data_IF_672332641501
#
_entry.id   IF_672332641501
#
_cell.length_a   1.000
_cell.length_b   1.000
_cell.length_c   1.000
_cell.angle_alpha   90.00
_cell.angle_beta   90.00
_cell.angle_gamma   90.00
#
_symmetry.space_group_name_H-M   'P 1'
#
loop_
_entity.id
_entity.type
_entity.pdbx_description
1 polymer ?
#
# COMPACT_ATOMS: atom_id res chain seq x y z
N UNK A 1 -22.98 29.88 0.77
CA UNK A 1 -22.66 29.57 0.57
C UNK A 1 -21.40 28.40 0.07
N UNK A 2 -20.23 29.18 0.11
CA UNK A 2 -19.17 28.69 -0.36
C UNK A 2 -18.35 28.57 0.89
N UNK A 3 -18.46 29.22 1.84
CA UNK A 3 -17.76 28.76 3.60
C UNK A 3 -18.45 27.36 3.78
N UNK A 4 -20.39 26.77 3.42
CA UNK A 4 -20.42 25.95 4.06
C UNK A 4 -20.27 24.80 3.34
N UNK A 5 -20.07 24.36 1.72
CA UNK A 5 -19.44 24.08 1.17
C UNK A 5 -17.94 23.23 1.70
N UNK A 6 -17.31 24.48 2.03
CA UNK A 6 -15.76 24.20 2.64
C UNK A 6 -16.03 23.48 4.36
N UNK A 7 -17.06 23.73 4.85
CA UNK A 7 -17.30 23.10 6.34
C UNK A 7 -17.94 21.98 6.43
N UNK A 8 -19.05 21.54 4.94
CA UNK A 8 -19.40 20.07 4.70
C UNK A 8 -18.10 18.94 4.26
N UNK A 9 -17.37 19.87 3.43
CA UNK A 9 -15.70 18.90 3.06
C UNK A 9 -15.34 18.37 4.51
N UNK A 10 -14.97 19.40 5.29
CA UNK A 10 -13.86 19.18 6.39
C UNK A 10 -15.01 18.04 7.48
N UNK A 11 -16.20 18.27 7.56
CA UNK A 11 -17.04 17.05 8.20
C UNK A 11 -17.03 15.85 7.61
N UNK A 12 -17.42 15.95 6.25
CA UNK A 12 -17.14 14.54 5.35
C UNK A 12 -15.73 13.92 5.72
N UNK A 13 -14.66 14.52 5.40
CA UNK A 13 -13.22 14.32 5.83
C UNK A 13 -13.13 13.47 6.76
N UNK A 14 -13.18 13.92 7.72
CA UNK A 14 -13.89 13.87 9.28
C UNK A 14 -14.14 12.51 9.89
N UNK A 15 -15.59 12.23 9.36
CA UNK A 15 -16.10 11.10 8.39
C UNK A 15 -15.51 9.77 8.02
N UNK A 16 -14.76 10.39 6.97
CA UNK A 16 -14.28 9.71 5.93
C UNK A 16 -12.91 8.50 7.11
N UNK A 17 -12.06 9.34 7.73
CA UNK A 17 -11.25 9.40 8.54
C UNK A 17 -11.61 8.34 9.44
N UNK A 18 -13.20 8.39 10.18
CA UNK A 18 -13.51 7.74 11.35
C UNK A 18 -13.67 6.47 10.53
N UNK A 19 -14.45 6.11 9.33
CA UNK A 19 -14.63 4.88 8.89
C UNK A 19 -13.37 4.24 8.40
N UNK A 20 -12.25 4.76 7.62
CA UNK A 20 -11.08 3.98 7.54
C UNK A 20 -10.67 3.48 8.81
N UNK A 21 -10.51 4.57 9.82
CA UNK A 21 -9.63 3.72 11.48
C UNK A 21 -10.99 2.28 11.80
N UNK A 22 -12.10 2.61 11.56
CA UNK A 22 -13.05 0.85 11.65
C UNK A 22 -12.91 -0.25 10.49
N UNK A 23 -12.43 0.67 9.40
CA UNK A 23 -11.60 -0.13 8.36
C UNK A 23 -10.37 -0.88 8.75
N UNK A 24 -9.62 -0.14 9.26
CA UNK A 24 -8.19 -0.46 9.65
C UNK A 24 -8.52 -1.61 11.14
N UNK A 25 -9.28 -1.47 12.03
CA UNK A 25 -9.65 -2.50 12.89
C UNK A 25 -10.17 -3.22 12.32
N UNK A 26 -11.00 -3.47 11.31
CA UNK A 26 -11.16 -4.58 10.62
C UNK A 26 -10.64 -5.67 10.02
N UNK A 27 -9.25 -5.00 9.40
CA UNK A 27 -8.61 -5.17 8.63
C UNK A 27 -7.17 -6.16 9.47
N UNK A 28 -6.94 -5.23 10.74
CA UNK A 28 -6.18 -5.71 11.54
C UNK A 28 -6.67 -7.03 12.40
N UNK A 29 -7.82 -7.33 13.11
CA UNK A 29 -8.44 -8.60 13.66
C UNK A 29 -8.92 -9.29 11.92
N UNK A 30 -8.44 -8.96 10.91
CA UNK A 30 -9.01 -10.26 10.21
C UNK A 30 -7.41 -11.13 10.48
N UNK A 31 -6.52 -10.06 10.05
CA UNK A 31 -5.07 -10.45 10.23
C UNK A 31 -4.72 -11.08 11.49
N UNK A 32 -5.15 -10.54 12.59
CA UNK A 32 -4.96 -11.34 14.07
C UNK A 32 -5.63 -13.08 13.89
N UNK A 33 -7.14 -13.33 13.72
CA UNK A 33 -7.45 -14.15 13.65
C UNK A 33 -6.68 -15.48 12.41
N UNK A 34 -6.55 -15.02 11.50
CA UNK A 34 -5.78 -15.55 10.57
C UNK A 34 -4.34 -16.37 10.91
N UNK A 35 -3.47 -15.74 12.22
CA UNK A 35 -2.86 -15.77 12.60
C UNK A 35 -2.53 -16.81 13.70
N UNK A 36 -4.11 -16.22 14.85
CA UNK A 36 -4.44 -17.19 15.64
C UNK A 36 -4.73 -19.11 14.79
N UNK A 37 -5.12 -18.88 14.27
CA UNK A 37 -5.55 -19.94 13.40
C UNK A 37 -4.65 -21.03 12.94
N UNK A 38 -3.44 -20.26 12.06
CA UNK A 38 -2.32 -21.21 11.83
C UNK A 38 -1.32 -21.51 12.93
N UNK A 39 -1.63 -20.94 14.42
CA UNK A 39 -0.77 -22.07 15.72
C UNK A 39 -2.12 -23.26 15.63
N UNK A 40 -3.22 -22.70 16.04
CA UNK A 40 -3.83 -24.28 16.07
C UNK A 40 -3.89 -25.43 15.35
N UNK A 41 -3.54 -25.33 14.16
CA UNK A 41 -3.18 -26.07 13.59
C UNK A 41 -1.89 -26.32 13.32
N UNK A 42 -0.71 -25.90 13.52
CA UNK A 42 0.57 -26.34 13.79
C UNK A 42 0.58 -27.47 14.99
N UNK A 43 0.02 -27.02 16.08
CA UNK A 43 -0.15 -27.27 17.51
C UNK A 43 -1.23 -28.74 17.29
N UNK A 44 -1.87 -29.64 16.54
CA UNK A 44 -2.77 -29.83 16.69
C UNK A 44 -1.89 -31.06 15.25
N UNK A 45 -1.10 -30.51 14.82
CA UNK A 45 -0.20 -31.56 13.48
C UNK A 45 1.51 -32.19 14.73
N UNK A 46 1.32 -31.15 15.57
CA UNK A 46 2.33 -32.18 16.45
C UNK A 46 2.01 -32.86 17.45
N UNK A 47 0.46 -32.54 18.55
CA UNK A 47 0.61 -33.68 18.75
C UNK A 47 -0.02 -35.14 18.20
N UNK A 48 -0.35 -34.72 17.38
CA UNK A 48 -0.33 -36.12 16.37
C UNK A 48 0.26 -36.93 15.55
N UNK A 49 1.42 -36.75 15.42
CA UNK A 49 2.72 -36.81 15.50
C UNK A 49 3.46 -37.51 16.45
N UNK A 50 3.33 -36.42 17.43
CA UNK A 50 4.10 -37.17 18.67
C UNK A 50 2.90 -38.53 19.08
N UNK A 51 1.70 -38.92 18.90
CA UNK A 51 1.17 -39.70 19.60
C UNK A 51 0.90 -40.70 18.83
N UNK A 52 1.83 -40.87 17.29
CA UNK A 52 1.83 -41.61 16.28
C UNK A 52 3.20 -42.20 16.60
N UNK A 53 4.29 -41.62 17.51
CA UNK A 53 5.28 -42.14 17.28
C UNK A 53 5.92 -42.81 18.95
N UNK A 54 4.69 -42.73 19.50
CA UNK A 54 4.84 -44.14 20.97
C UNK A 54 4.49 -45.63 20.86
N UNK A 55 3.74 -45.90 19.50
CA UNK A 55 3.18 -46.81 19.58
C UNK A 55 4.11 -48.05 18.28
N UNK A 56 5.08 -47.75 18.64
CA UNK A 56 6.37 -48.99 17.65
C UNK A 56 7.43 -49.54 18.95
N UNK A 57 7.00 -50.27 20.03
CA UNK A 57 7.91 -51.10 19.94
C UNK A 57 7.28 -52.74 19.72
N UNK A 58 7.61 -52.97 18.91
CA UNK A 58 7.49 -54.49 17.99
C UNK A 58 8.74 -55.16 18.21
N UNK A 59 8.68 -56.04 19.36
CA UNK A 59 9.37 -57.52 19.11
C UNK A 59 9.42 -58.23 18.15
N UNK A 60 10.33 -58.96 17.49
CA UNK A 60 10.15 -60.16 16.55
C UNK A 60 10.39 -61.14 17.12
N UNK A 61 9.51 -62.61 16.93
CA UNK A 61 10.07 -63.38 16.53
C UNK A 61 9.78 -64.01 15.22
N UNK A 62 10.64 -65.07 14.37
CA UNK A 62 10.65 -65.61 13.22
C UNK A 62 9.35 -66.71 13.09
N UNK A 63 10.04 -66.59 11.27
CA UNK A 63 9.27 -67.40 10.61
C UNK A 63 7.76 -67.59 10.70
N UNK A 64 7.04 -66.66 9.31
CA UNK A 64 5.96 -67.70 8.65
C UNK A 64 5.23 -66.79 7.77
N UNK A 65 5.80 -67.13 6.56
CA UNK A 65 5.43 -66.26 4.55
C UNK A 65 3.52 -66.47 4.65
N UNK A 66 3.13 -65.28 5.44
CA UNK A 66 1.50 -65.05 4.76
C UNK A 66 2.01 -63.92 4.42
N UNK A 67 1.02 -63.45 3.33
CA UNK A 67 0.54 -62.10 2.66
C UNK A 67 -0.64 -61.53 3.17
N UNK A 68 0.07 -60.77 4.39
CA UNK A 68 -1.39 -59.86 4.61
C UNK A 68 -1.87 -58.51 3.34
N UNK A 69 -2.56 -58.58 2.55
CA UNK A 69 -3.73 -57.68 1.94
C UNK A 69 -3.44 -56.56 3.41
N UNK A 70 -2.68 -55.53 3.16
CA UNK A 70 -3.32 -54.53 3.98
C UNK A 70 -3.82 -53.49 2.96
N UNK A 71 -5.53 -53.49 3.41
CA UNK A 71 -7.05 -53.19 2.81
C UNK A 71 -6.10 -51.42 3.59
N UNK A 72 -5.39 -50.73 2.25
CA UNK A 72 -5.36 -49.28 2.84
C UNK A 72 -7.14 -48.83 2.75
N UNK A 73 -7.66 -48.42 3.89
CA UNK A 73 -8.56 -47.88 3.51
C UNK A 73 -8.52 -46.33 3.74
N UNK A 74 -8.41 -46.18 2.42
CA UNK A 74 -8.46 -44.64 1.92
C UNK A 74 -9.58 -43.83 2.39
N UNK A 75 -9.75 -43.37 3.37
CA UNK A 75 -10.56 -42.15 3.97
C UNK A 75 -9.77 -40.99 3.50
N UNK A 76 -11.05 -40.89 2.27
CA UNK A 76 -10.83 -39.41 1.82
C UNK A 76 -11.31 -38.79 2.93
N UNK A 77 -9.90 -38.38 3.85
CA UNK A 77 -10.56 -36.86 4.52
C UNK A 77 -10.79 -35.98 3.40
N UNK A 78 -12.01 -35.82 3.51
CA UNK A 78 -12.82 -34.68 3.24
C UNK A 78 -11.90 -33.27 3.75
N UNK A 79 -11.08 -32.46 2.61
CA UNK A 79 -10.47 -31.70 3.20
C UNK A 79 -11.76 -30.63 3.88
N UNK A 80 -12.03 -30.57 4.89
CA UNK A 80 -12.92 -29.44 5.50
C UNK A 80 -12.69 -28.13 4.81
N UNK A 81 -13.63 -27.90 4.50
CA UNK A 81 -13.67 -26.49 3.35
C UNK A 81 -13.70 -25.26 4.91
N UNK A 82 -12.72 -24.56 4.91
CA UNK A 82 -12.74 -24.17 5.84
C UNK A 82 -14.07 -22.90 6.20
N UNK A 83 -14.54 -22.97 7.78
CA UNK A 83 -15.78 -22.38 8.05
C UNK A 83 -15.74 -20.81 7.32
N UNK A 84 -16.97 -20.40 7.14
CA UNK A 84 -17.23 -19.14 6.06
C UNK A 84 -17.17 -17.72 6.92
N UNK A 85 -16.97 -18.03 7.97
CA UNK A 85 -16.69 -16.94 9.11
C UNK A 85 -14.81 -16.34 8.92
N UNK A 86 -14.17 -16.62 8.27
CA UNK A 86 -12.82 -16.79 7.90
C UNK A 86 -12.16 -15.42 6.66
N UNK A 87 -13.36 -15.20 6.26
CA UNK A 87 -13.04 -13.53 4.96
C UNK A 87 -14.14 -12.91 5.38
N UNK A 88 -14.96 -13.12 6.64
CA UNK A 88 -16.11 -11.84 7.11
C UNK A 88 -15.26 -9.98 7.23
N UNK A 89 -14.31 -10.61 8.41
CA UNK A 89 -13.69 -8.88 8.69
C UNK A 89 -12.86 -8.69 7.73
N UNK A 90 -12.21 -9.57 6.54
CA UNK A 90 -11.55 -9.05 4.85
C UNK A 90 -12.54 -8.24 4.72
N UNK A 91 -13.56 -9.00 4.11
CA UNK A 91 -15.01 -7.94 3.37
C UNK A 91 -15.16 -6.68 3.71
N UNK A 92 -15.72 -6.90 5.56
CA UNK A 92 -15.91 -5.99 6.14
C UNK A 92 -15.20 -4.79 5.79
N UNK A 93 -13.70 -5.26 5.96
CA UNK A 93 -12.33 -3.84 5.74
C UNK A 93 -12.50 -3.13 4.36
N UNK A 94 -13.08 -3.64 3.97
CA UNK A 94 -13.07 -3.55 2.34
C UNK A 94 -13.83 -2.76 1.68
N UNK A 95 -15.69 -3.41 2.28
CA UNK A 95 -16.25 -2.68 2.30
C UNK A 95 -15.96 -0.99 3.24
N UNK A 96 -15.92 -1.25 4.37
CA UNK A 96 -15.53 0.27 5.09
C UNK A 96 -14.84 0.79 4.03
N UNK A 97 -13.57 0.47 3.54
CA UNK A 97 -12.52 1.10 3.00
C UNK A 97 -13.37 1.66 1.44
N UNK A 98 -14.69 0.75 0.82
CA UNK A 98 -15.38 1.76 -0.38
C UNK A 98 -15.71 2.77 0.14
N UNK A 99 -16.67 2.65 1.26
CA UNK A 99 -17.78 3.73 2.00
C UNK A 99 -16.42 4.70 2.17
N UNK A 100 -15.47 4.92 3.17
CA UNK A 100 -14.74 5.93 3.48
C UNK A 100 -14.28 6.60 1.83
N UNK A 101 -13.88 5.97 0.59
CA UNK A 101 -13.43 6.51 -0.36
C UNK A 101 -14.21 7.13 -0.83
N UNK A 102 -15.42 6.69 -1.09
CA UNK A 102 -16.60 7.70 -1.17
C UNK A 102 -16.90 8.53 -0.81
N UNK A 103 -17.05 9.03 0.55
CA UNK A 103 -16.65 9.44 1.72
C UNK A 103 -15.84 10.95 1.42
N UNK A 104 -14.50 10.53 1.37
CA UNK A 104 -13.77 11.29 0.84
C UNK A 104 -13.58 12.01 -0.33
N UNK A 105 -14.02 11.24 -1.29
CA UNK A 105 -14.25 11.66 -2.81
C UNK A 105 -15.50 12.89 -2.68
N UNK A 106 -16.59 12.73 -1.89
CA UNK A 106 -17.27 14.14 -1.77
C UNK A 106 -16.67 14.88 -0.86
N UNK A 107 -15.75 14.93 0.07
CA UNK A 107 -15.16 15.58 0.49
C UNK A 107 -14.32 16.53 -0.30
N UNK A 108 -13.55 15.82 -1.21
CA UNK A 108 -12.55 16.51 -2.37
C UNK A 108 -13.31 17.48 -2.85
N UNK A 109 -14.32 16.87 -4.18
CA UNK A 109 -15.74 17.57 -4.91
C UNK A 109 -15.74 18.46 -4.00
N UNK A 110 -16.30 18.84 -2.71
CA UNK A 110 -16.65 19.57 -2.07
C UNK A 110 -16.06 20.92 -1.97
N UNK A 111 -14.38 20.64 -1.73
CA UNK A 111 -13.86 21.41 -1.55
C UNK A 111 -13.02 21.99 -2.96
N UNK A 112 -13.03 21.60 -3.63
CA UNK A 112 -12.64 22.04 -5.42
C UNK A 112 -13.92 23.18 -5.57
N UNK A 113 -15.21 22.74 -4.98
CA UNK A 113 -16.09 23.73 -5.46
C UNK A 113 -15.91 24.88 -4.67
N UNK A 114 -15.81 24.64 -3.45
CA UNK A 114 -15.77 25.95 -2.10
C UNK A 114 -14.77 26.51 -3.25
N UNK A 115 -13.32 26.26 -3.37
CA UNK A 115 -12.07 26.70 -4.16
C UNK A 115 -12.27 27.16 -5.56
N UNK A 116 -13.71 26.67 -6.28
CA UNK A 116 -13.61 27.06 -7.91
C UNK A 116 -12.91 26.81 -8.44
N UNK A 117 -12.01 25.96 -7.97
CA UNK A 117 -11.09 24.80 -8.55
C UNK A 117 -10.70 23.27 -8.33
N UNK A 118 -9.46 22.49 -9.02
CA UNK A 118 -9.14 21.48 -8.18
C UNK A 118 -8.71 21.31 -7.17
N UNK A 119 -8.80 20.97 -5.91
CA UNK A 119 -8.02 21.16 -4.49
C UNK A 119 -7.02 20.31 -4.69
N UNK A 120 -5.57 20.74 -5.17
CA UNK A 120 -4.43 20.28 -4.62
C UNK A 120 -2.94 21.46 -4.64
N UNK A 121 -4.19 22.81 -4.34
CA UNK A 121 -2.75 24.03 -4.37
C UNK A 121 -2.12 24.04 -3.07
N UNK A 122 -2.33 23.10 -2.08
CA UNK A 122 -1.78 23.64 -0.79
C UNK A 122 -1.44 22.19 -0.16
N UNK A 123 -0.89 22.17 0.74
CA UNK A 123 -0.07 20.67 1.68
C UNK A 123 -1.71 20.07 1.83
N UNK A 124 -2.40 20.94 2.69
CA UNK A 124 -3.58 20.16 3.11
C UNK A 124 -4.34 19.16 1.74
N UNK A 125 -4.94 20.42 0.82
CA UNK A 125 -5.50 19.58 -0.20
C UNK A 125 -4.86 18.84 -1.17
N UNK A 126 -3.95 19.00 -1.50
CA UNK A 126 -2.55 17.75 -1.89
C UNK A 126 -2.89 16.29 -1.44
N UNK A 127 -3.10 16.69 -0.02
CA UNK A 127 -2.62 15.34 0.60
C UNK A 127 -4.24 14.45 0.74
N UNK A 128 -5.08 15.80 0.77
CA UNK A 128 -6.64 15.14 0.89
C UNK A 128 -7.01 14.70 -0.43
N UNK A 129 -6.47 15.07 -1.81
CA UNK A 129 -6.12 14.42 -3.00
C UNK A 129 -5.29 13.15 -3.58
N UNK A 130 -4.28 13.48 -3.01
CA UNK A 130 -3.44 12.41 -3.08
C UNK A 130 -3.67 11.14 -2.72
N UNK A 131 -4.10 11.07 -0.68
CA UNK A 131 -4.77 10.04 -0.14
C UNK A 131 -5.80 9.45 -1.10
N UNK A 132 -6.63 9.64 -1.54
CA UNK A 132 -8.13 9.71 -2.47
C UNK A 132 -7.41 8.66 -3.01
N UNK A 133 -6.52 9.15 -4.12
CA UNK A 133 -5.70 8.56 -5.35
C UNK A 133 -5.30 7.14 -5.16
N UNK A 134 -4.66 7.31 -3.81
CA UNK A 134 -3.56 5.84 -3.56
C UNK A 134 -4.68 5.09 -2.91
N UNK A 135 -5.78 5.50 -2.34
CA UNK A 135 -7.25 4.34 -1.87
C UNK A 135 -7.66 3.87 -2.96
N UNK A 136 -7.93 5.13 -4.34
CA UNK A 136 -7.89 4.57 -5.54
C UNK A 136 -7.38 3.53 -6.13
N UNK A 137 -6.40 3.58 -6.13
CA UNK A 137 -5.63 2.45 -6.76
C UNK A 137 -5.57 1.77 -6.19
N UNK A 138 -5.37 1.71 -4.76
CA UNK A 138 -5.49 0.16 -4.45
C UNK A 138 -6.74 -0.64 -4.04
N UNK A 139 -7.88 0.10 -4.65
CA UNK A 139 -9.54 -0.49 -4.73
C UNK A 139 -9.09 -0.95 -6.53
N UNK A 140 -8.61 -0.16 -7.14
CA UNK A 140 -8.72 -0.43 -8.69
C UNK A 140 -7.29 -1.90 -8.80
N UNK A 141 -6.53 -1.81 -8.37
CA UNK A 141 -5.18 -3.30 -8.17
C UNK A 141 -6.24 -4.22 -7.74
N UNK A 142 -7.02 -3.78 -6.85
CA UNK A 142 -7.57 -5.17 -6.08
C UNK A 142 -8.91 -5.48 -7.29
N UNK A 143 -8.81 -4.93 -8.35
CA UNK A 143 -10.16 -5.77 -8.82
C UNK A 143 -8.62 -6.54 -10.24
N UNK A 144 -7.59 -6.67 -10.49
CA UNK A 144 -6.76 -7.32 -11.18
C UNK A 144 -5.71 -8.58 -10.40
N UNK A 145 -6.21 -8.06 -8.99
CA UNK A 145 -4.91 -8.89 -7.80
C UNK A 145 -5.35 -8.45 -6.49
N UNK A 146 -5.69 -9.84 -5.89
CA UNK A 146 -6.37 -9.93 -4.58
C UNK A 146 -5.08 -8.99 -3.67
N UNK A 147 -5.03 -7.87 -2.96
CA UNK A 147 -4.25 -7.46 -2.47
C UNK A 147 -5.05 -6.96 -1.44
N UNK A 148 -5.82 -7.25 -0.65
CA UNK A 148 -6.95 -7.01 0.16
C UNK A 148 -6.15 -7.26 1.67
N UNK A 149 -4.97 -8.31 1.37
CA UNK A 149 -4.17 -8.28 3.02
C UNK A 149 -3.66 -7.03 3.11
N UNK A 150 -3.12 -6.18 1.75
CA UNK A 150 -2.35 -5.08 2.20
C UNK A 150 -3.16 -3.99 2.62
N UNK A 151 -4.19 -4.02 2.78
CA UNK A 151 -5.65 -3.25 3.67
C UNK A 151 -4.87 -2.41 5.06
N UNK A 152 -4.45 -3.02 6.26
CA UNK A 152 -3.85 -2.38 7.27
C UNK A 152 -2.88 -1.38 7.23
N UNK A 153 -1.89 -1.73 5.98
CA UNK A 153 -0.85 -0.89 5.93
C UNK A 153 -1.23 -0.01 5.17
N UNK A 154 -1.84 -0.19 4.27
CA UNK A 154 -2.43 1.16 2.83
C UNK A 154 -3.58 2.26 3.87
N UNK A 155 -4.58 1.48 4.57
CA UNK A 155 -5.10 2.56 5.76
C UNK A 155 -4.76 3.03 6.37
N UNK A 156 -3.74 2.47 7.25
CA UNK A 156 -3.04 3.03 8.59
C UNK A 156 -1.70 3.93 7.59
N UNK A 157 -1.37 3.92 6.57
CA UNK A 157 -0.72 5.00 5.77
C UNK A 157 -1.07 6.26 5.68
N UNK A 158 -2.98 6.47 5.08
CA UNK A 158 -3.57 6.53 4.70
C UNK A 158 -4.10 8.03 6.37
N UNK A 159 -4.14 7.09 7.34
CA UNK A 159 -5.39 7.80 8.64
C UNK A 159 -3.72 8.85 8.85
N UNK A 160 -2.53 8.10 8.72
CA UNK A 160 -1.74 8.78 9.02
C UNK A 160 -1.64 10.35 8.30
N UNK A 161 -1.23 9.85 7.20
CA UNK A 161 -1.04 11.54 6.12
C UNK A 161 -2.23 12.13 6.37
N UNK A 162 -3.60 12.06 6.05
CA UNK A 162 -4.42 12.62 6.97
C UNK A 162 -4.76 13.09 7.92
N UNK A 163 -4.28 12.45 9.11
CA UNK A 163 -4.10 13.50 10.43
C UNK A 163 -3.41 14.22 10.67
N UNK A 164 -2.23 13.58 9.75
CA UNK A 164 -1.05 14.84 10.29
C UNK A 164 -1.54 16.41 9.04
N UNK A 165 -2.05 16.01 8.03
CA UNK A 165 -2.49 16.93 7.02
C UNK A 165 -3.55 17.71 7.43
N UNK A 166 -4.46 17.30 8.28
CA UNK A 166 -5.61 17.57 9.24
C UNK A 166 -5.58 18.69 9.84
N UNK A 167 -3.98 18.43 10.57
CA UNK A 167 -3.95 19.04 12.21
C UNK A 167 -2.76 20.06 11.87
N UNK A 168 -1.85 19.60 11.21
CA UNK A 168 -0.90 20.86 10.78
C UNK A 168 -1.26 21.95 9.14
N UNK A 169 -1.32 21.71 8.65
CA UNK A 169 -1.95 22.24 7.30
C UNK A 169 -3.02 22.61 6.39
N UNK A 170 -4.14 22.73 7.21
CA UNK A 170 -5.60 23.23 7.10
C UNK A 170 -4.86 24.79 6.87
N UNK A 171 -5.30 24.72 6.15
CA UNK A 171 -5.82 26.19 5.45
C UNK A 171 -6.84 26.53 4.37
N UNK A 172 -7.64 27.79 4.56
CA UNK A 172 -8.81 27.88 3.70
C UNK A 172 -9.10 28.02 2.65
N UNK A 173 -9.86 28.13 1.52
CA UNK A 173 -9.97 27.90 0.41
C UNK A 173 -9.70 29.08 -0.31
N UNK A 174 -8.73 29.30 -0.85
CA UNK A 174 -8.36 30.55 -1.56
C UNK A 174 -8.01 30.10 -3.46
N UNK A 175 -8.55 31.20 -4.06
CA UNK A 175 -8.30 30.99 -5.67
C UNK A 175 -6.35 30.95 -5.69
N UNK A 176 -6.76 30.43 -7.42
CA UNK A 176 -5.35 29.95 -7.37
C UNK A 176 -4.57 31.74 -8.19
N UNK A 177 -3.15 31.57 -7.73
CA UNK A 177 -2.28 32.20 -8.48
C UNK A 177 -2.09 32.25 -10.51
N UNK A 178 -2.04 32.63 -10.81
CA UNK A 178 -2.11 33.38 -12.44
C UNK A 178 -1.32 32.40 -13.06
N UNK A 179 0.32 31.89 -12.58
CA UNK A 179 0.79 30.79 -12.70
C UNK A 179 0.60 29.50 -12.72
N UNK A 180 -0.43 29.15 -11.96
CA UNK A 180 -1.13 28.12 -11.62
C UNK A 180 -2.88 27.43 -12.44
N UNK A 181 -3.20 28.50 -13.10
CA UNK A 181 -4.45 28.66 -13.95
C UNK A 181 -3.87 28.30 -15.47
N UNK A 182 -3.46 27.03 -15.28
CA UNK A 182 -3.16 26.01 -16.71
C UNK A 182 -3.57 24.48 -16.60
N UNK A 183 -4.27 24.46 -17.46
CA UNK A 183 -4.61 23.36 -17.80
C UNK A 183 -3.56 22.10 -17.71
N UNK A 184 -2.13 22.60 -18.10
CA UNK A 184 -1.33 21.87 -18.37
C UNK A 184 -0.37 21.28 -16.56
N UNK A 185 -0.90 22.32 -15.98
CA UNK A 185 -0.90 22.14 -14.47
C UNK A 185 -1.76 20.71 -13.83
N UNK A 186 -3.39 21.31 -14.26
CA UNK A 186 -4.17 19.60 -14.21
C UNK A 186 -3.59 18.81 -14.55
N UNK A 187 -3.28 18.42 -15.51
CA UNK A 187 -2.51 17.28 -16.32
C UNK A 187 -1.18 16.73 -15.56
N UNK A 188 -0.33 17.48 -15.59
CA UNK A 188 0.74 17.08 -14.70
C UNK A 188 0.45 16.57 -13.04
N UNK A 189 -0.46 17.54 -12.41
CA UNK A 189 -0.33 16.95 -10.51
C UNK A 189 -0.84 15.77 -10.35
N UNK A 190 -2.39 15.32 -11.62
CA UNK A 190 -3.29 14.29 -11.67
C UNK A 190 -2.42 13.33 -12.20
N UNK A 191 -1.03 13.62 -13.16
CA UNK A 191 -0.12 11.96 -13.62
C UNK A 191 0.70 11.72 -12.13
N UNK A 192 0.86 13.19 -11.51
CA UNK A 192 1.99 12.46 -10.43
C UNK A 192 1.27 12.36 -9.44
N UNK A 193 0.41 12.56 -8.41
CA UNK A 193 -0.16 11.77 -7.72
C UNK A 193 -0.98 10.67 -7.91
N UNK A 194 -0.92 10.04 -9.20
CA UNK A 194 -1.35 8.40 -9.91
C UNK A 194 -0.04 7.49 -9.90
N UNK A 195 0.52 8.09 -10.18
CA UNK A 195 2.22 7.46 -9.74
C UNK A 195 2.58 7.58 -8.90
N UNK A 196 2.31 8.34 -7.71
CA UNK A 196 2.63 8.47 -6.20
C UNK A 196 1.91 7.63 -5.95
N UNK A 197 0.48 7.14 -5.80
CA UNK A 197 -0.40 6.03 -5.82
C UNK A 197 -0.03 4.87 -5.92
N UNK A 198 0.29 4.15 -7.10
CA UNK A 198 1.15 3.02 -7.37
C UNK A 198 2.84 3.02 -6.67
N UNK A 199 3.27 4.26 -6.65
CA UNK A 199 4.57 3.70 -5.78
C UNK A 199 4.51 3.42 -4.38
N UNK A 200 3.44 3.78 -3.45
CA UNK A 200 2.84 3.37 -2.66
C UNK A 200 2.23 2.12 -2.21
N UNK A 201 1.51 1.61 -3.47
CA UNK A 201 1.66 0.60 -3.30
C UNK A 201 2.76 -0.28 -3.27
N UNK A 202 3.48 -0.15 -4.59
CA UNK A 202 5.03 -0.49 -4.61
C UNK A 202 6.00 -0.59 -3.22
N UNK A 203 5.68 0.65 -2.39
CA UNK A 203 6.13 0.47 -1.44
C UNK A 203 5.76 -0.15 -0.14
N UNK A 204 4.45 -0.23 0.26
CA UNK A 204 4.03 -1.11 1.27
C UNK A 204 4.10 -2.95 0.82
N UNK A 205 3.89 -3.25 -0.54
CA UNK A 205 4.70 -4.37 -0.96
C UNK A 205 5.98 -5.01 -0.57
N UNK A 206 7.19 -4.19 -1.03
CA UNK A 206 8.16 -4.09 -0.62
C UNK A 206 8.52 -4.31 1.06
N UNK A 207 7.63 -3.76 1.99
CA UNK A 207 7.87 -3.36 3.33
C UNK A 207 7.55 -4.33 3.89
N UNK A 208 6.78 -5.29 3.11
CA UNK A 208 5.83 -6.66 3.33
C UNK A 208 6.91 -7.58 3.15
N UNK A 209 6.90 -7.44 1.77
CA UNK A 209 8.61 -8.47 1.11
C UNK A 209 9.59 -8.75 2.42
N UNK A 210 10.31 -7.79 2.89
CA UNK A 210 11.23 -7.82 3.74
C UNK A 210 10.76 -8.75 4.96
N UNK A 211 9.74 -7.92 5.84
CA UNK A 211 9.26 -8.75 6.88
C UNK A 211 8.89 -9.84 6.56
N UNK A 212 8.39 -10.46 5.55
CA UNK A 212 8.05 -12.13 5.03
C UNK A 212 9.23 -12.32 4.88
N UNK A 213 10.49 -12.35 4.11
CA UNK A 213 11.46 -12.76 4.16
C UNK A 213 12.38 -13.18 5.07
N UNK A 214 12.47 -12.01 6.38
CA UNK A 214 12.61 -12.09 7.59
C UNK A 214 12.05 -13.72 8.27
N UNK A 215 11.27 -13.47 7.84
CA UNK A 215 10.15 -15.09 8.70
C UNK A 215 10.57 -15.98 8.03
N UNK A 216 10.57 -16.42 6.74
CA UNK A 216 11.43 -17.28 6.23
C UNK A 216 12.41 -17.68 6.24
N UNK A 217 13.41 -16.81 6.91
CA UNK A 217 14.74 -16.94 6.94
C UNK A 217 15.08 -17.25 8.52
N UNK A 218 13.63 -17.12 9.60
CA UNK A 218 13.87 -17.63 11.20
C UNK A 218 13.37 -19.69 11.11
N UNK A 219 14.15 -19.57 12.50
CA UNK A 219 13.63 -20.97 12.69
C UNK A 219 12.21 -21.57 12.64
N UNK A 220 12.05 -22.73 12.72
CA UNK A 220 10.20 -23.15 12.80
C UNK A 220 9.46 -22.24 13.77
N UNK A 221 10.27 -22.73 15.22
CA UNK A 221 9.82 -22.49 16.46
C UNK A 221 10.02 -21.02 16.41
N UNK A 222 10.67 -20.17 16.21
CA UNK A 222 11.23 -18.68 16.54
C UNK A 222 10.19 -18.06 15.72
N UNK A 223 9.40 -18.17 14.00
CA UNK A 223 8.36 -18.14 13.48
C UNK A 223 6.88 -18.23 13.70
N UNK A 224 7.38 -19.14 14.24
CA UNK A 224 5.72 -19.34 14.78
C UNK A 224 5.31 -18.43 16.10
N UNK A 225 6.19 -17.76 16.52
CA UNK A 225 6.08 -16.90 18.16
C UNK A 225 6.19 -15.66 17.60
N UNK A 226 7.26 -15.14 16.75
CA UNK A 226 7.29 -13.87 16.36
C UNK A 226 6.85 -13.24 15.23
N UNK A 227 6.78 -13.88 14.09
CA UNK A 227 6.24 -13.10 12.76
C UNK A 227 4.57 -14.26 12.64
N UNK A 228 3.89 -14.42 13.37
CA UNK A 228 2.58 -15.26 12.67
C UNK A 228 1.78 -14.71 12.31
N UNK A 229 1.64 -13.39 12.16
CA UNK A 229 0.71 -12.53 11.22
C UNK A 229 1.34 -12.65 9.83
N UNK A 230 2.38 -12.34 9.85
CA UNK A 230 2.94 -12.77 8.09
C UNK A 230 2.80 -14.41 7.41
N UNK A 231 2.64 -15.32 8.50
CA UNK A 231 2.15 -16.80 8.06
C UNK A 231 1.04 -16.78 6.66
N UNK A 232 0.05 -16.17 6.96
CA UNK A 232 -0.79 -15.77 6.32
C UNK A 232 -0.14 -14.98 4.48
N UNK A 233 0.39 -14.17 4.63
CA UNK A 233 0.38 -13.50 3.80
C UNK A 233 1.06 -14.50 2.35
N UNK A 234 1.08 -14.07 1.04
CA UNK A 234 2.09 -14.37 -0.19
C UNK A 234 3.86 -14.85 0.25
N UNK A 235 4.19 -15.26 -0.47
CA UNK A 235 5.54 -15.35 -0.07
C UNK A 235 6.45 -14.60 -1.04
N UNK A 236 7.66 -14.34 -0.44
CA UNK A 236 8.83 -13.24 -0.74
C UNK A 236 8.31 -12.90 -2.10
N UNK A 237 8.63 -14.29 -2.58
CA UNK A 237 8.64 -13.82 -4.52
C UNK A 237 7.44 -13.15 -5.45
N UNK A 238 6.25 -14.18 -4.62
CA UNK A 238 5.17 -13.30 -5.23
C UNK A 238 5.04 -11.88 -4.47
N UNK A 239 5.40 -11.65 -3.85
CA UNK A 239 5.22 -10.14 -3.05
C UNK A 239 6.53 -8.81 -4.05
N UNK A 240 7.85 -9.80 -4.16
CA UNK A 240 8.08 -9.15 -5.03
C UNK A 240 8.01 -8.64 -6.44
N UNK A 241 7.53 -9.95 -7.00
CA UNK A 241 6.94 -9.81 -8.32
C UNK A 241 5.87 -8.55 -8.77
N UNK A 242 4.81 -8.49 -7.45
CA UNK A 242 3.71 -7.45 -7.34
C UNK A 242 4.36 -6.53 -7.10
N UNK A 243 5.31 -6.00 -6.44
CA UNK A 243 5.93 -4.75 -5.97
C UNK A 243 6.04 -4.62 -7.91
N UNK A 244 7.63 -5.35 -8.15
CA UNK A 244 7.64 -4.60 -9.57
C UNK A 244 6.59 -4.27 -10.82
N UNK A 245 5.57 -4.89 -10.57
CA UNK A 245 4.91 -5.04 -11.99
C UNK A 245 4.06 -3.54 -11.63
N UNK A 246 3.50 -3.28 -10.10
CA UNK A 246 3.20 -2.19 -9.95
C UNK A 246 4.14 -0.81 -9.75
N UNK A 247 5.33 -0.68 -9.43
CA UNK A 247 5.92 0.48 -9.64
C UNK A 247 6.35 0.55 -10.77
N UNK A 248 6.23 -0.78 -11.99
CA UNK A 248 6.72 -0.23 -13.16
C UNK A 248 5.55 0.75 -14.20
N UNK A 249 4.31 0.49 -13.72
CA UNK A 249 3.58 1.49 -14.10
C UNK A 249 3.19 2.60 -13.26
N UNK A 250 3.55 2.75 -12.08
CA UNK A 250 3.81 4.05 -11.60
C UNK A 250 5.40 4.94 -11.76
N UNK A 251 6.31 4.30 -12.72
CA UNK A 251 7.40 4.73 -13.39
C UNK A 251 7.34 5.37 -14.49
N UNK A 252 6.49 4.99 -15.36
CA UNK A 252 5.65 5.30 -16.93
C UNK A 252 5.00 6.64 -16.58
N UNK A 253 4.10 6.69 -15.76
CA UNK A 253 3.29 8.15 -14.95
C UNK A 253 4.41 8.87 -14.69
N UNK A 254 5.07 8.44 -13.81
CA UNK A 254 6.33 9.11 -13.28
C UNK A 254 7.11 10.20 -14.18
N UNK A 255 7.50 9.15 -15.49
CA UNK A 255 8.34 10.05 -16.81
C UNK A 255 7.09 10.89 -17.55
N UNK A 256 5.95 10.20 -17.79
CA UNK A 256 4.82 11.56 -18.46
C UNK A 256 4.93 12.59 -17.51
N UNK A 257 5.05 12.48 -15.86
CA UNK A 257 4.93 13.41 -15.29
C UNK A 257 5.87 14.62 -14.87
N UNK A 258 7.22 14.43 -15.43
CA UNK A 258 8.49 15.03 -15.79
C UNK A 258 8.12 15.89 -17.30
N UNK A 259 7.58 15.11 -18.28
CA UNK A 259 7.21 15.91 -19.60
C UNK A 259 6.12 16.98 -19.44
N UNK A 260 5.03 16.27 -18.95
CA UNK A 260 4.10 17.12 -18.54
C UNK A 260 3.99 18.51 -17.56
N UNK A 261 5.36 17.97 -16.68
CA UNK A 261 6.22 19.29 -15.52
C UNK A 261 6.57 20.27 -16.55
N UNK A 262 7.51 19.84 -17.72
CA UNK A 262 8.29 21.20 -18.19
C UNK A 262 7.49 21.46 -19.15
N UNK A 263 6.68 21.41 -19.91
CA UNK A 263 5.55 21.78 -20.73
C UNK A 263 4.60 22.66 -20.15
N UNK A 264 4.55 22.35 -18.50
CA UNK A 264 3.64 23.84 -17.63
C UNK A 264 4.42 24.66 -17.24
N UNK A 265 6.20 24.21 -16.69
CA UNK A 265 7.21 25.16 -16.16
C UNK A 265 7.17 26.44 -17.50
N UNK A 266 7.65 26.05 -18.91
CA UNK A 266 7.44 26.81 -19.65
C UNK A 266 6.31 27.99 -20.09
N UNK A 267 5.29 27.02 -19.97
CA UNK A 267 3.94 28.43 -20.02
C UNK A 267 3.81 29.36 -18.68
N UNK A 268 4.22 28.28 -17.13
CA UNK A 268 4.21 29.15 -16.10
C UNK A 268 5.36 29.98 -16.05
N UNK A 269 6.05 29.71 -16.85
CA UNK A 269 7.37 30.13 -16.10
C UNK A 269 9.01 31.04 -17.42
N UNK A 270 8.09 30.43 -18.71
CA UNK A 270 8.90 30.70 -20.05
C UNK A 270 10.28 30.02 -19.91
N UNK A 271 10.43 28.38 -19.61
CA UNK A 271 11.79 27.58 -19.26
C UNK A 271 11.09 26.67 -19.17
N UNK A 272 11.42 25.44 -19.40
CA UNK A 272 10.69 23.80 -19.64
C UNK A 272 11.77 23.72 -18.51
N UNK A 273 12.90 23.58 -17.87
CA UNK A 273 13.57 23.16 -16.37
C UNK A 273 14.53 24.22 -16.18
N UNK A 274 14.44 24.66 -14.98
CA UNK A 274 15.33 25.52 -14.14
C UNK A 274 15.92 25.53 -12.98
N UNK A 275 16.40 23.92 -12.75
CA UNK A 275 17.03 23.46 -11.44
C UNK A 275 16.64 24.21 -10.27
N UNK A 276 15.42 24.30 -9.99
CA UNK A 276 14.52 24.54 -9.10
C UNK A 276 14.19 23.22 -8.07
N UNK A 277 14.23 23.18 -6.85
CA UNK A 277 14.47 22.11 -5.75
C UNK A 277 13.58 20.94 -6.23
N UNK A 278 12.61 21.70 -6.24
CA UNK A 278 11.49 20.60 -6.57
C UNK A 278 11.47 19.79 -7.92
N UNK A 279 12.14 19.97 -8.96
CA UNK A 279 12.34 20.10 -10.19
C UNK A 279 13.26 18.97 -9.92
N UNK A 280 14.91 18.96 -8.88
CA UNK A 280 15.87 18.17 -8.96
C UNK A 280 15.11 16.81 -8.07
N UNK A 281 14.38 17.06 -7.21
CA UNK A 281 14.15 15.93 -6.44
C UNK A 281 13.08 15.10 -7.16
N UNK A 282 12.06 15.79 -8.31
CA UNK A 282 11.28 15.00 -9.13
C UNK A 282 12.28 13.90 -9.98
N UNK A 283 13.24 14.38 -10.26
CA UNK A 283 14.31 14.07 -11.17
C UNK A 283 15.03 12.80 -10.40
N UNK A 284 15.35 12.74 -9.35
CA UNK A 284 16.33 12.04 -8.52
C UNK A 284 15.26 11.01 -7.89
N UNK A 285 14.10 11.19 -7.69
CA UNK A 285 13.06 9.98 -7.96
C UNK A 285 13.07 9.37 -9.32
N UNK A 286 13.24 9.78 -10.08
CA UNK A 286 13.11 9.04 -11.53
C UNK A 286 14.39 8.08 -11.63
N UNK A 287 15.21 8.62 -11.12
CA UNK A 287 16.38 7.80 -11.30
C UNK A 287 16.51 7.02 -10.45
N UNK A 288 16.53 7.28 -9.21
CA UNK A 288 15.89 5.46 -8.10
C UNK A 288 15.19 4.74 -8.80
N UNK A 289 14.06 4.79 -9.52
CA UNK A 289 13.04 3.74 -10.06
C UNK A 289 13.61 3.13 -11.34
N UNK A 290 14.45 4.25 -12.09
CA UNK A 290 15.08 3.60 -12.95
C UNK A 290 15.85 2.51 -12.92
N UNK A 291 16.81 2.98 -12.14
CA UNK A 291 18.29 2.23 -11.11
C UNK A 291 17.21 0.64 -10.58
N UNK A 292 15.98 1.16 -10.00
CA UNK A 292 14.98 -0.07 -9.38
C UNK A 292 14.88 -0.57 -10.53
N UNK A 293 14.23 -0.54 -11.89
CA UNK A 293 14.17 -0.99 -13.03
C UNK A 293 15.18 -1.67 -13.30
N UNK A 294 15.64 -1.10 -13.43
CA UNK A 294 17.29 -2.12 -14.52
C UNK A 294 17.75 -3.02 -13.59
N UNK A 295 18.23 -2.68 -12.45
CA UNK A 295 18.91 -3.55 -10.95
C UNK A 295 17.80 -4.74 -11.20
N UNK A 296 16.56 -5.04 -11.37
CA UNK A 296 15.50 -5.56 -10.86
C UNK A 296 15.73 -6.76 -12.07
N UNK A 297 15.66 -6.17 -13.80
CA UNK A 297 15.76 -6.86 -14.93
C UNK A 297 17.11 -7.42 -14.78
N UNK A 298 18.06 -6.94 -13.94
CA UNK A 298 19.62 -7.98 -13.68
C UNK A 298 19.69 -8.90 -12.89
N UNK A 299 20.32 -9.88 -13.11
CA UNK A 299 19.94 -10.97 -12.23
C UNK A 299 20.43 -11.15 -10.85
N UNK A 300 21.58 -10.57 -10.70
CA UNK A 300 22.17 -9.87 -8.98
C UNK A 300 20.92 -8.77 -7.89
N UNK A 301 20.24 -8.76 -8.47
CA UNK A 301 19.51 -7.64 -7.64
C UNK A 301 18.10 -8.38 -7.47
N UNK A 302 17.91 -9.40 -7.25
CA UNK A 302 16.40 -9.68 -6.51
C UNK A 302 16.60 -9.92 -5.10
N UNK A 303 14.93 -9.91 -4.64
CA UNK A 303 14.60 -10.10 -3.42
C UNK A 303 15.38 -8.96 -2.46
N UNK A 304 15.77 -8.62 -1.43
CA UNK A 304 16.11 -7.66 -0.64
C UNK A 304 17.06 -6.38 -1.03
N UNK A 305 17.46 -6.76 -2.01
CA UNK A 305 18.02 -5.54 -2.87
C UNK A 305 17.22 -4.45 -3.67
N UNK A 306 16.51 -5.53 -4.28
CA UNK A 306 15.23 -4.91 -4.80
C UNK A 306 14.11 -3.75 -3.86
N UNK A 307 13.99 -4.70 -3.11
CA UNK A 307 12.90 -4.49 -2.00
C UNK A 307 13.07 -2.82 -1.23
N UNK A 308 14.62 -2.72 -0.90
CA UNK A 308 15.47 -1.46 -0.42
C UNK A 308 15.14 -0.42 -1.44
N UNK A 309 15.63 -0.62 -2.77
CA UNK A 309 15.53 0.25 -3.78
C UNK A 309 14.11 0.88 -3.76
N UNK A 310 12.74 0.31 -3.57
CA UNK A 310 11.86 0.53 -4.10
C UNK A 310 11.21 1.39 -2.27
N UNK A 311 11.76 0.88 -1.56
CA UNK A 311 11.62 1.73 -0.40
C UNK A 311 12.35 3.19 -0.26
N UNK A 312 13.51 3.54 -0.52
CA UNK A 312 14.28 4.58 -0.91
C UNK A 312 13.47 5.34 -1.95
N UNK A 313 13.39 4.66 -2.87
CA UNK A 313 12.12 5.77 -3.88
C UNK A 313 10.90 6.50 -3.40
N UNK A 314 10.11 5.44 -2.76
CA UNK A 314 9.20 6.03 -2.01
C UNK A 314 9.54 7.05 -0.77
N UNK A 315 10.30 6.80 -0.08
CA UNK A 315 11.29 7.86 1.01
C UNK A 315 11.24 8.99 0.19
N UNK A 316 11.88 9.44 -0.85
CA UNK A 316 12.65 10.35 -1.60
C UNK A 316 11.40 11.09 -2.25
N UNK A 317 10.04 10.14 -2.64
CA UNK A 317 8.59 10.77 -2.70
C UNK A 317 8.23 11.65 -1.04
N UNK A 318 7.77 10.82 -0.66
CA UNK A 318 7.79 11.41 0.65
C UNK A 318 8.13 12.43 1.38
N UNK A 319 9.64 12.62 1.16
CA UNK A 319 10.83 13.43 0.78
C UNK A 319 10.35 14.92 0.41
N UNK A 320 10.36 14.35 -1.07
CA UNK A 320 9.79 15.98 -2.06
C UNK A 320 8.62 16.16 -1.84
N UNK A 321 7.47 15.50 -1.04
CA UNK A 321 6.38 16.08 -0.82
C UNK A 321 6.36 16.37 0.28
N UNK A 322 6.60 16.35 1.67
CA UNK A 322 7.15 16.90 2.68
C UNK A 322 7.93 17.97 2.88
N UNK A 323 8.96 17.83 3.02
CA UNK A 323 10.17 18.39 3.44
C UNK A 323 10.56 19.60 2.30
N UNK A 324 10.86 19.27 0.87
CA UNK A 324 11.14 20.16 0.03
C UNK A 324 9.96 21.17 0.03
N UNK A 325 8.49 21.04 -0.05
CA UNK A 325 7.22 22.11 0.10
C UNK A 325 7.61 22.73 1.03
N UNK A 326 7.85 22.57 2.36
CA UNK A 326 8.21 23.27 3.94
C UNK A 326 8.89 23.85 3.74
N UNK A 327 10.05 23.22 4.04
CA UNK A 327 11.54 23.95 3.96
C UNK A 327 12.30 24.84 3.32
N UNK A 328 12.06 24.20 1.53
CA UNK A 328 12.60 24.75 0.61
C UNK A 328 11.75 26.11 -0.07
N UNK A 329 12.44 27.11 -0.35
CA UNK A 329 11.81 28.30 -1.16
C UNK A 329 12.62 27.75 -2.64
N UNK A 330 11.08 28.20 -3.24
CA UNK A 330 11.68 28.03 -4.66
C UNK A 330 10.11 28.14 -5.48
N UNK A 331 10.25 28.19 -6.77
CA UNK A 331 9.24 28.65 -7.62
C UNK A 331 8.18 27.53 -7.61
N UNK A 332 7.99 25.94 -6.78
CA UNK A 332 7.29 25.28 -6.14
C UNK A 332 6.51 25.28 -4.76
N UNK A 333 7.18 26.46 -4.65
CA UNK A 333 6.50 26.87 -2.60
C UNK A 333 5.66 26.95 -2.63
N UNK A 334 3.91 25.73 -2.97
CA UNK A 334 2.94 25.85 -2.63
C UNK A 334 2.38 24.78 -1.00
N UNK A 335 3.38 25.41 -0.54
CA UNK A 335 2.64 24.65 1.24
C UNK A 335 1.77 25.41 1.69
N UNK A 336 1.27 26.69 1.49
CA UNK A 336 0.45 27.46 1.68
C UNK A 336 0.47 27.87 3.56
N UNK A 337 1.79 27.52 3.83
CA UNK A 337 2.47 28.24 4.87
C UNK A 337 2.84 29.59 5.17
#
# INVERSE_FOLDING_TARGET
>A
MIEALAQYSVVLLISAMAVYAMALVAFALDLARRAAATVATSTAEGTGRAAASQDVTVQAPAAASTLVLVKTNSQTEEVATAPPERYRSLRIGFSLTLVAFVLQFAADILRGLAAGRVPWANMYEFSMTGTLVIVGVFLLVNLFADLRFLGSFVIGLILILLGISSMRYYVEAAPLPPALQSYWLVIHVMVAILATGFFALGFALSAVQLLQKRREGLNRTTAITSLRILATLPGTEKLENLAYRITVVGFILWTFTLIAGSIWAERAWGRYWGWDTKEVWTFIIWVIYAAYIHARATRGWRGSRSAWLAIMGFSAVMFNFGIVNVFFKGLHSYSGL
#
